data_IF_528404384977
#
_entry.id   IF_528404384977
#
_cell.length_a   1.000
_cell.length_b   1.000
_cell.length_c   1.000
_cell.angle_alpha   90.00
_cell.angle_beta   90.00
_cell.angle_gamma   90.00
#
_symmetry.space_group_name_H-M   'P 1'
#
loop_
_entity.id
_entity.type
_entity.pdbx_description
1 polymer ?
#
# COMPACT_ATOMS: atom_id res chain seq x y z
N UNK A 1 65.29 16.41 26.50
CA UNK A 1 64.38 16.66 25.24
C UNK A 1 64.15 16.32 24.07
N UNK A 2 65.02 15.24 23.68
CA UNK A 2 65.00 14.24 22.47
C UNK A 2 64.63 13.37 22.28
N UNK A 3 64.19 12.36 23.16
CA UNK A 3 63.16 11.81 23.39
C UNK A 3 61.47 12.29 23.04
N UNK A 4 61.23 13.29 23.93
CA UNK A 4 60.22 13.74 23.88
C UNK A 4 59.74 14.31 22.32
N UNK A 5 60.49 14.74 21.57
CA UNK A 5 60.53 15.26 20.05
C UNK A 5 60.16 13.77 19.18
N UNK A 6 60.83 12.56 19.83
CA UNK A 6 60.54 11.51 19.29
C UNK A 6 59.16 10.70 19.10
N UNK A 7 58.29 11.34 20.27
CA UNK A 7 57.66 10.58 21.13
C UNK A 7 56.52 11.79 20.81
N UNK A 8 56.16 13.02 20.06
CA UNK A 8 55.88 13.70 19.13
C UNK A 8 55.22 13.41 17.86
N UNK A 9 56.86 13.11 17.31
CA UNK A 9 56.63 12.59 15.88
C UNK A 9 55.73 11.53 15.47
N UNK A 10 56.09 10.52 16.48
CA UNK A 10 55.07 9.45 16.68
C UNK A 10 53.73 9.57 16.69
N UNK A 11 53.40 9.72 17.68
CA UNK A 11 52.12 10.19 17.98
C UNK A 11 51.27 11.08 16.40
N UNK A 12 52.02 11.94 16.25
CA UNK A 12 51.52 12.88 14.66
C UNK A 12 51.48 12.03 14.04
N UNK A 13 52.19 11.13 13.53
CA UNK A 13 52.21 10.46 12.44
C UNK A 13 51.61 8.92 13.11
N UNK A 14 51.20 8.65 13.57
CA UNK A 14 49.98 7.92 14.21
C UNK A 14 48.52 8.67 13.88
N UNK A 15 48.36 9.81 14.40
CA UNK A 15 47.25 10.46 14.37
C UNK A 15 46.29 10.69 12.64
N UNK A 16 47.98 11.10 12.01
CA UNK A 16 47.97 11.32 10.51
C UNK A 16 47.49 9.99 9.57
N UNK A 17 48.07 8.89 10.03
CA UNK A 17 47.82 7.64 9.57
C UNK A 17 46.28 6.87 9.58
N UNK A 18 45.74 7.81 11.02
CA UNK A 18 44.49 7.60 11.40
C UNK A 18 43.29 8.33 10.46
N UNK A 19 43.95 9.10 10.40
CA UNK A 19 42.58 10.07 9.79
C UNK A 19 43.04 9.79 8.00
N UNK A 20 43.85 9.89 7.51
CA UNK A 20 43.75 9.36 6.28
C UNK A 20 43.50 7.93 5.99
N UNK A 21 44.05 7.09 6.50
CA UNK A 21 43.11 5.14 6.11
C UNK A 21 41.78 5.15 6.88
N UNK A 22 41.06 5.99 7.59
CA UNK A 22 40.15 5.73 8.67
C UNK A 22 38.88 6.83 7.96
N UNK A 23 39.12 7.93 7.61
CA UNK A 23 38.56 9.04 6.86
C UNK A 23 37.38 8.17 5.31
N UNK A 24 38.74 8.02 4.48
CA UNK A 24 38.08 7.08 3.11
C UNK A 24 37.60 5.93 2.97
N UNK A 25 38.40 4.94 4.28
CA UNK A 25 36.96 3.81 4.70
C UNK A 25 35.93 4.49 4.86
N UNK A 26 35.68 5.26 6.36
CA UNK A 26 34.38 5.08 6.25
C UNK A 26 33.55 6.53 5.71
N UNK A 27 33.85 7.07 4.25
CA UNK A 27 32.94 7.50 3.10
C UNK A 27 32.63 6.64 2.05
N UNK A 28 33.65 5.58 2.27
CA UNK A 28 33.39 4.47 1.16
C UNK A 28 32.16 3.59 1.80
N UNK A 29 32.42 3.11 2.88
CA UNK A 29 31.42 2.64 4.05
C UNK A 29 30.02 2.87 3.96
N UNK A 30 30.00 4.23 4.47
CA UNK A 30 28.70 5.51 4.21
C UNK A 30 27.93 5.25 2.18
N UNK A 31 29.10 5.58 1.64
CA UNK A 31 28.09 5.33 0.39
C UNK A 31 27.71 4.27 -0.16
N UNK A 32 28.68 3.01 -0.15
CA UNK A 32 27.64 1.69 -0.28
C UNK A 32 26.37 1.50 0.58
N UNK A 33 26.98 2.39 1.73
CA UNK A 33 25.27 1.55 2.61
C UNK A 33 23.71 2.44 2.56
N UNK A 34 24.57 3.71 1.48
CA UNK A 34 23.47 5.09 1.25
C UNK A 34 22.88 4.50 -0.26
N UNK A 35 24.02 3.77 -0.84
CA UNK A 35 23.55 3.26 -2.61
C UNK A 35 22.93 1.75 -2.30
N UNK A 36 22.89 0.92 -1.62
CA UNK A 36 22.31 -0.15 -1.30
C UNK A 36 20.90 -0.02 -0.78
N UNK A 37 20.59 1.05 0.40
CA UNK A 37 19.55 1.80 0.62
C UNK A 37 18.44 2.54 -0.34
N UNK A 38 19.26 2.91 -1.13
CA UNK A 38 18.56 3.80 -2.61
C UNK A 38 18.19 2.80 -3.35
N UNK A 39 18.80 2.04 -3.53
CA UNK A 39 18.84 0.60 -4.24
C UNK A 39 17.64 -0.25 -4.72
N UNK A 40 17.15 -0.36 -3.01
CA UNK A 40 16.26 -1.27 -2.14
C UNK A 40 15.35 -0.47 -2.07
N UNK A 41 15.08 0.74 -2.46
CA UNK A 41 13.69 1.42 -2.18
C UNK A 41 13.63 1.57 -3.55
N UNK A 42 14.43 1.96 -4.54
CA UNK A 42 14.19 2.12 -6.07
C UNK A 42 13.65 0.81 -6.73
N UNK A 43 13.99 -0.17 -6.46
CA UNK A 43 13.06 -1.86 -6.52
C UNK A 43 12.06 -1.85 -6.50
N UNK A 44 11.97 -1.69 -4.93
CA UNK A 44 10.50 -1.78 -4.32
C UNK A 44 9.79 -0.88 -5.10
N UNK A 45 9.87 0.56 -5.75
CA UNK A 45 8.59 1.62 -5.78
C UNK A 45 8.63 1.00 -7.47
N UNK A 46 9.63 0.63 -8.58
CA UNK A 46 9.47 0.16 -9.35
C UNK A 46 8.45 -1.03 -9.97
N UNK A 47 8.86 -2.43 -8.60
CA UNK A 47 8.08 -3.43 -8.60
C UNK A 47 6.83 -2.70 -8.49
N UNK A 48 6.63 -2.10 -7.71
CA UNK A 48 5.14 -1.91 -7.76
C UNK A 48 4.55 -0.69 -8.29
N UNK A 49 5.21 0.21 -9.18
CA UNK A 49 4.81 0.42 -10.23
C UNK A 49 4.67 0.10 -11.31
N UNK A 50 5.19 -1.19 -11.31
CA UNK A 50 4.94 -2.65 -12.41
C UNK A 50 4.23 -3.25 -12.43
N UNK A 51 3.80 -3.62 -11.13
CA UNK A 51 2.65 -4.09 -10.84
C UNK A 51 1.38 -3.46 -10.91
N UNK A 52 1.22 -2.32 -10.46
CA UNK A 52 -0.08 -1.37 -10.63
C UNK A 52 -0.55 -1.11 -12.15
N UNK A 53 0.44 -0.87 -12.78
CA UNK A 53 0.41 -1.24 -14.36
C UNK A 53 -0.12 -2.11 -15.32
N UNK A 54 0.45 -3.64 -14.72
CA UNK A 54 0.63 -4.13 -15.68
C UNK A 54 -0.95 -5.53 -15.05
N UNK A 55 -1.33 -5.15 -13.52
CA UNK A 55 -2.48 -5.57 -13.07
C UNK A 55 -3.33 -5.03 -12.61
N UNK A 56 -3.35 -3.72 -12.24
CA UNK A 56 -4.40 -3.00 -11.59
C UNK A 56 -5.36 -1.80 -12.63
N UNK A 57 -6.42 -2.37 -12.40
CA UNK A 57 -7.32 -1.70 -12.92
C UNK A 57 -7.76 0.11 -12.21
N UNK A 58 -6.94 0.40 -10.31
CA UNK A 58 -7.42 1.06 -9.91
C UNK A 58 -5.99 0.59 -8.34
N UNK A 59 -6.18 2.01 -8.52
CA UNK A 59 -5.16 1.77 -6.77
C UNK A 59 -5.67 2.97 -5.57
N UNK A 60 -5.42 2.47 -4.88
CA UNK A 60 -5.93 3.53 -3.77
C UNK A 60 -5.13 3.36 -2.35
N UNK A 61 -5.37 4.32 -1.54
CA UNK A 61 -4.76 4.57 0.32
C UNK A 61 -5.44 4.21 1.12
N UNK A 62 -5.96 3.67 1.59
CA UNK A 62 -7.10 3.67 3.18
C UNK A 62 -6.26 4.22 4.50
N UNK A 63 -6.27 5.00 4.54
CA UNK A 63 -6.25 5.44 6.31
C UNK A 63 -6.24 3.78 7.08
N UNK A 64 -5.88 3.48 8.32
CA UNK A 64 -6.59 2.11 9.33
C UNK A 64 -6.93 2.20 10.20
N UNK A 65 -7.14 3.85 10.54
CA UNK A 65 -7.73 4.11 11.78
C UNK A 65 -9.01 4.83 11.42
N UNK A 66 -9.46 5.76 10.09
CA UNK A 66 -10.83 5.90 10.29
C UNK A 66 -11.32 5.27 9.12
N UNK A 67 -10.57 3.96 8.47
CA UNK A 67 -11.22 3.46 6.67
C UNK A 67 -10.98 4.66 6.04
N UNK A 68 -10.92 5.17 5.90
CA UNK A 68 -10.98 6.64 4.36
C UNK A 68 -10.43 6.25 4.03
N UNK A 69 -10.66 6.50 2.49
CA UNK A 69 -9.64 6.73 1.20
C UNK A 69 -8.81 8.39 1.38
N UNK A 70 -7.58 7.88 1.61
CA UNK A 70 -7.05 9.21 1.17
C UNK A 70 -6.11 9.87 -0.15
N UNK A 71 -6.25 8.62 -0.85
CA UNK A 71 -5.78 8.56 -2.02
C UNK A 71 -6.61 7.85 -3.05
N UNK A 72 -6.82 8.37 -4.48
CA UNK A 72 -7.28 7.00 -5.43
C UNK A 72 -6.60 7.62 -6.60
N UNK A 73 -6.17 6.02 -7.46
CA UNK A 73 -5.56 6.53 -8.94
C UNK A 73 -6.69 7.29 -9.58
N UNK A 74 -5.93 7.70 -11.07
CA UNK A 74 -7.15 8.46 -11.77
C UNK A 74 -8.10 7.25 -12.67
N UNK A 75 -7.41 5.53 -12.73
CA UNK A 75 -7.97 4.73 -13.21
C UNK A 75 -8.89 4.03 -12.27
N UNK A 76 -9.03 4.07 -10.87
CA UNK A 76 -10.11 3.72 -9.64
C UNK A 76 -10.86 5.27 -10.15
N UNK A 77 -10.64 6.07 -10.21
CA UNK A 77 -11.98 7.12 -10.53
C UNK A 77 -12.90 6.87 -11.83
N UNK A 78 -12.35 6.87 -12.94
CA UNK A 78 -12.86 6.43 -13.89
C UNK A 78 -13.38 4.91 -13.85
N UNK A 79 -13.34 4.05 -13.10
CA UNK A 79 -14.35 2.63 -12.73
C UNK A 79 -15.32 3.06 -11.75
N UNK A 80 -15.13 4.02 -10.89
CA UNK A 80 -16.67 4.76 -10.45
C UNK A 80 -17.07 5.44 -10.99
N UNK A 81 -17.20 5.99 -12.15
CA UNK A 81 -17.73 6.99 -12.94
C UNK A 81 -17.72 8.61 -13.25
N UNK A 82 -15.86 9.02 -12.22
CA UNK A 82 -15.50 9.87 -12.20
C UNK A 82 -15.46 10.64 -11.06
N UNK A 83 -16.30 9.62 -9.82
CA UNK A 83 -16.26 10.57 -8.61
C UNK A 83 -14.61 10.69 -7.66
N UNK A 84 -14.90 11.41 -6.96
CA UNK A 84 -14.30 11.55 -6.14
C UNK A 84 -14.20 11.22 -4.38
N UNK A 85 -13.40 9.56 -4.24
CA UNK A 85 -13.55 8.61 -3.73
C UNK A 85 -12.55 9.08 -2.50
N UNK A 86 -11.60 10.24 -2.26
CA UNK A 86 -11.31 10.37 -1.09
C UNK A 86 -12.15 10.89 -0.51
N UNK A 87 -11.53 10.32 0.69
CA UNK A 87 -12.45 11.09 2.09
C UNK A 87 -13.61 9.93 2.52
N UNK A 88 -14.18 9.32 1.40
CA UNK A 88 -15.50 8.15 1.72
C UNK A 88 -14.61 6.80 2.42
N UNK A 89 -15.20 6.07 3.06
CA UNK A 89 -14.93 4.93 3.94
C UNK A 89 -14.80 3.76 2.92
N UNK A 90 -13.75 3.36 3.07
CA UNK A 90 -13.96 2.06 2.21
C UNK A 90 -15.23 0.85 2.15
N UNK A 91 -15.72 0.81 3.20
CA UNK A 91 -16.84 -0.20 3.32
C UNK A 91 -18.15 0.18 2.56
N UNK A 92 -17.98 1.37 2.14
CA UNK A 92 -19.33 2.16 1.33
C UNK A 92 -19.24 2.06 -0.44
N UNK A 93 -17.68 1.92 -0.54
CA UNK A 93 -17.48 1.09 -2.09
C UNK A 93 -17.85 -0.55 -1.85
N UNK A 94 -18.34 -1.25 -0.80
CA UNK A 94 -17.96 -2.64 -0.99
C UNK A 94 -19.74 -3.03 -0.15
N UNK A 95 -19.69 -3.83 -0.70
CA UNK A 95 -21.03 -4.65 -0.92
C UNK A 95 -21.10 -5.22 0.41
N UNK A 96 -22.37 -4.77 1.69
CA UNK A 96 -22.35 -5.39 3.10
C UNK A 96 -21.71 -6.73 2.89
N UNK A 97 -22.13 -7.93 2.38
CA UNK A 97 -21.56 -9.32 2.58
C UNK A 97 -20.04 -9.79 2.22
N UNK A 98 -19.06 -8.72 2.06
CA UNK A 98 -17.86 -8.59 2.01
C UNK A 98 -17.14 -7.54 3.01
N UNK A 99 -17.89 -6.78 4.21
CA UNK A 99 -17.23 -5.69 4.91
C UNK A 99 -15.76 -6.35 5.89
N UNK A 100 -16.55 -7.43 6.06
CA UNK A 100 -15.46 -8.01 6.90
C UNK A 100 -14.24 -8.75 6.61
N UNK A 101 -14.21 -9.58 5.06
CA UNK A 101 -13.67 -9.36 4.60
C UNK A 101 -12.32 -8.59 3.99
N UNK A 102 -12.81 -7.07 3.82
CA UNK A 102 -12.26 -6.06 3.93
C UNK A 102 -11.55 -5.66 4.93
N UNK A 103 -12.31 -5.46 5.37
CA UNK A 103 -11.96 -5.15 6.55
C UNK A 103 -10.21 -6.21 7.31
N UNK A 104 -10.58 -7.32 7.54
CA UNK A 104 -9.52 -8.61 7.78
C UNK A 104 -8.00 -8.15 6.98
N UNK A 105 -8.60 -7.87 5.59
CA UNK A 105 -7.67 -7.83 4.52
C UNK A 105 -6.25 -6.49 5.13
N UNK A 106 -7.34 -5.29 5.72
CA UNK A 106 -6.24 -4.00 5.85
C UNK A 106 -5.89 -4.03 7.37
N UNK A 107 -6.07 -4.78 8.22
CA UNK A 107 -5.87 -5.16 9.58
C UNK A 107 -4.80 -5.98 9.40
N UNK A 108 -5.19 -7.14 8.68
CA UNK A 108 -3.73 -8.82 8.58
C UNK A 108 -2.66 -7.95 7.61
N UNK A 109 -3.06 -7.43 6.34
CA UNK A 109 -1.91 -7.26 5.79
C UNK A 109 -0.72 -7.96 5.87
N UNK A 110 -0.10 -7.62 5.12
CA UNK A 110 1.37 -8.23 4.82
C UNK A 110 2.32 -8.71 5.87
N UNK A 111 1.59 -9.05 7.41
CA UNK A 111 2.39 -9.92 8.45
C UNK A 111 1.60 -10.95 8.11
N UNK A 112 0.95 -11.57 7.45
CA UNK A 112 0.45 -13.48 7.59
C UNK A 112 1.21 -13.66 6.17
N UNK A 113 1.17 -14.80 6.67
CA UNK A 113 1.98 -15.90 5.09
C UNK A 113 0.95 -16.10 4.29
N UNK A 114 -0.24 -15.82 4.64
CA UNK A 114 -1.25 -15.96 3.67
C UNK A 114 -1.37 -14.44 2.59
N UNK A 115 -1.93 -15.12 1.70
CA UNK A 115 -2.24 -14.30 0.04
C UNK A 115 -3.02 -12.99 0.95
N UNK A 116 -2.29 -11.69 0.77
CA UNK A 116 -2.74 -10.38 0.77
C UNK A 116 -3.94 -10.10 -0.24
N UNK A 117 -5.18 -11.06 -0.66
CA UNK A 117 -5.70 -11.11 -1.39
C UNK A 117 -7.44 -11.57 -1.13
N UNK A 118 -8.30 -10.61 -1.57
CA UNK A 118 -9.32 -11.34 -1.47
C UNK A 118 -10.43 -10.86 -2.55
N UNK A 119 -11.41 -11.76 -2.81
CA UNK A 119 -12.41 -11.47 -3.78
C UNK A 119 -13.43 -10.80 -3.47
N UNK A 120 -13.85 -9.71 -3.88
CA UNK A 120 -14.86 -8.72 -3.02
C UNK A 120 -15.51 -8.39 -4.37
N UNK A 121 -17.19 -8.31 -3.79
CA UNK A 121 -18.41 -7.17 -4.91
C UNK A 121 -18.01 -5.83 -4.17
N UNK A 122 -17.81 -5.06 -4.65
CA UNK A 122 -18.00 -3.61 -5.44
C UNK A 122 -19.18 -3.28 -5.86
N UNK A 123 -19.32 -1.53 -5.67
CA UNK A 123 -21.07 -1.19 -5.88
C UNK A 123 -20.34 0.15 -6.19
N UNK A 124 -20.49 0.81 -7.38
CA UNK A 124 -20.43 1.91 -7.92
C UNK A 124 -21.66 2.42 -7.76
N UNK A 125 -21.63 3.48 -6.42
CA UNK A 125 -23.28 4.13 -6.59
C UNK A 125 -23.58 5.35 -7.94
N UNK A 126 -22.92 6.15 -8.12
CA UNK A 126 -23.12 7.01 -9.18
C UNK A 126 -23.60 5.90 -10.64
N UNK A 127 -23.44 5.07 -10.63
CA UNK A 127 -23.81 4.02 -11.84
C UNK A 127 -24.93 3.34 -11.82
N UNK A 128 -25.14 3.09 -10.70
CA UNK A 128 -25.78 1.81 -9.78
C UNK A 128 -25.31 0.91 -9.76
N UNK A 129 -24.02 0.72 -10.51
CA UNK A 129 -23.25 -1.07 -10.81
C UNK A 129 -23.01 -1.79 -9.61
N UNK A 130 -22.47 -3.09 -9.82
CA UNK A 130 -21.87 -3.64 -8.73
C UNK A 130 -20.95 -4.76 -9.98
N UNK A 131 -19.83 -4.86 -9.38
CA UNK A 131 -18.31 -5.88 -10.12
C UNK A 131 -17.81 -6.35 -8.79
N UNK A 132 -17.48 -7.77 -9.39
CA UNK A 132 -16.81 -8.64 -8.92
C UNK A 132 -15.50 -7.85 -9.20
N UNK A 133 -14.51 -7.77 -7.88
CA UNK A 133 -12.83 -7.72 -8.17
C UNK A 133 -12.05 -8.09 -7.31
N UNK A 134 -10.70 -8.08 -7.73
CA UNK A 134 -10.01 -8.82 -7.02
C UNK A 134 -9.00 -7.76 -6.15
N UNK A 135 -9.00 -7.59 -4.79
CA UNK A 135 -8.45 -6.51 -3.88
C UNK A 135 -7.37 -6.87 -3.15
N UNK A 136 -5.81 -6.16 -3.20
CA UNK A 136 -4.72 -7.06 -2.67
C UNK A 136 -3.88 -5.74 -2.31
N UNK A 137 -3.84 -6.26 -1.07
CA UNK A 137 -2.67 -5.17 -0.30
C UNK A 137 -0.95 -5.50 -0.36
N UNK A 138 -0.60 -4.40 -1.31
CA UNK A 138 1.08 -4.74 -1.89
C UNK A 138 2.04 -4.03 -0.92
N UNK A 139 1.17 -2.77 -0.15
CA UNK A 139 2.33 -2.01 1.07
C UNK A 139 1.03 -1.46 1.95
N UNK A 140 2.10 -1.92 3.17
CA UNK A 140 1.33 -1.42 4.98
C UNK A 140 2.20 -0.69 5.33
N UNK A 141 1.78 0.41 5.73
CA UNK A 141 2.62 1.30 6.82
C UNK A 141 1.36 1.25 8.27
N UNK A 142 2.49 2.11 9.72
CA UNK A 142 1.52 1.50 10.87
C UNK A 142 0.68 2.93 10.28
N UNK A 143 -0.02 3.90 9.66
CA UNK A 143 -1.15 4.37 9.33
C UNK A 143 -1.96 4.47 8.33
N UNK A 144 -1.26 3.60 7.44
CA UNK A 144 -1.71 3.52 5.80
C UNK A 144 -2.00 1.99 5.28
N UNK A 145 -2.66 1.78 4.61
CA UNK A 145 -3.17 0.47 3.84
C UNK A 145 -3.03 0.96 2.22
N UNK A 146 -2.01 0.51 1.18
CA UNK A 146 -2.21 0.75 -0.01
C UNK A 146 -2.49 -0.91 -0.90
N UNK A 147 -3.71 -0.87 -1.57
CA UNK A 147 -4.43 -1.60 -1.85
C UNK A 147 -4.91 -1.02 -3.76
N UNK A 148 -4.84 -2.05 -4.32
CA UNK A 148 -4.93 -2.56 -5.71
C UNK A 148 -6.23 -3.34 -6.06
N UNK A 149 -7.20 -2.79 -6.83
CA UNK A 149 -8.21 -3.58 -7.60
C UNK A 149 -7.90 -3.93 -8.93
N UNK A 150 -8.43 -5.27 -9.52
CA UNK A 150 -8.63 -6.15 -10.24
C UNK A 150 -9.58 -6.45 -10.80
N UNK A 151 -10.53 -5.71 -11.89
CA UNK A 151 -11.83 -6.05 -12.08
C UNK A 151 -11.96 -7.51 -12.41
N UNK A 152 -12.29 -8.50 -12.16
CA UNK A 152 -12.79 -10.22 -12.84
C UNK A 152 -13.69 -10.23 -13.76
N UNK A 153 -14.88 -9.85 -13.43
CA UNK A 153 -16.25 -10.05 -14.03
C UNK A 153 -16.52 -8.48 -14.47
N UNK A 154 -17.52 -8.96 -15.37
CA UNK A 154 -18.45 -8.02 -15.64
C UNK A 154 -19.20 -6.78 -14.67
N UNK A 155 -19.74 -5.74 -15.00
CA UNK A 155 -20.24 -4.84 -14.51
C UNK A 155 -21.96 -5.07 -14.94
N UNK A 156 -22.22 -5.23 -13.58
CA UNK A 156 -23.96 -5.88 -13.51
C UNK A 156 -24.89 -4.88 -12.83
N UNK A 157 -26.08 -4.54 -13.14
CA UNK A 157 -26.89 -3.25 -13.19
C UNK A 157 -27.08 -4.31 -11.52
N UNK A 158 -27.20 -3.29 -10.57
CA UNK A 158 -27.61 -3.52 -9.21
C UNK A 158 -28.82 -4.26 -9.45
N UNK A 159 -29.77 -5.67 -9.39
CA UNK A 159 -31.08 -5.56 -9.05
C UNK A 159 -31.46 -5.30 -7.91
N UNK A 160 -31.94 -4.25 -7.69
CA UNK A 160 -32.85 -3.78 -6.64
C UNK A 160 -33.74 -5.20 -6.55
N UNK A 161 -33.35 -5.90 -5.58
CA UNK A 161 -34.41 -7.20 -4.79
C UNK A 161 -35.19 -5.94 -4.28
N UNK A 162 -36.38 -5.54 -4.72
CA UNK A 162 -37.55 -5.39 -4.36
C UNK A 162 -37.89 -5.92 -2.93
N UNK A 163 -38.70 -4.83 -2.46
CA UNK A 163 -38.63 -5.49 -0.76
C UNK A 163 -39.90 -6.91 -1.10
N UNK A 164 -39.67 -7.70 -0.24
CA UNK A 164 -40.44 -9.10 -0.49
C UNK A 164 -41.79 -8.54 0.05
N UNK A 165 -42.47 -8.45 -0.57
CA UNK A 165 -43.63 -8.59 0.02
C UNK A 165 -44.64 -9.80 0.62
N UNK A 166 -43.94 -9.26 1.65
CA UNK A 166 -44.45 -10.73 2.66
C UNK A 166 -46.30 -10.99 2.79
N UNK A 167 -46.51 -11.76 1.79
CA UNK A 167 -47.77 -12.21 1.30
C UNK A 167 -48.62 -11.81 2.48
N UNK A 168 -49.34 -11.57 2.95
CA UNK A 168 -50.11 -11.44 3.97
C UNK A 168 -51.14 -12.62 3.42
N UNK A 169 -51.45 -13.67 4.31
CA UNK A 169 -51.73 -15.37 4.32
C UNK A 169 -52.09 -15.66 5.68
N UNK A 170 -52.72 -14.49 6.17
CA UNK A 170 -53.20 -15.50 7.55
C UNK A 170 -55.04 -15.02 6.99
N UNK A 171 -55.95 -15.69 6.30
CA UNK A 171 -57.21 -15.69 6.72
C UNK A 171 -57.14 -17.56 7.40
N UNK A 172 -57.80 -17.60 8.78
CA UNK A 172 -58.27 -18.79 9.14
C UNK A 172 -59.17 -17.98 10.82
#
# INVERSE_FOLDING_TARGET
MMWLVLYLNVVQASVVAFFMLGLPILIITLSLVTDTVCSSCYSNVRANETLLKTFSNGAFAVDMRSGSIRHASVSMLELFGGENMVGYDIIDLVVPKDHCRVMNLIDRGINCDEACLQYISCRAERTSKTFDCKLFCYMKSRSVAWLTLQVVGEMRDTVLEGPVSQNEGASG
#
